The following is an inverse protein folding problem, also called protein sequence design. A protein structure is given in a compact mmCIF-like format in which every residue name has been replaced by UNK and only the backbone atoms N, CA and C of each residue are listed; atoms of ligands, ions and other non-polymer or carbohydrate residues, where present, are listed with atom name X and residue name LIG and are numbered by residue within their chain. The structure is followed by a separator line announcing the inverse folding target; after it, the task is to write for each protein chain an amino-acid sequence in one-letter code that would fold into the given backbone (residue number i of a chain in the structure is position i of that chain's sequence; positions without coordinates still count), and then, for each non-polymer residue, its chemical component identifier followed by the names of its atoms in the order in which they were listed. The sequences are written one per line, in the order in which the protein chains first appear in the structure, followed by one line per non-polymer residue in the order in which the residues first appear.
data_IF_237986640069
#
_entry.id   IF_237986640069
#
_cell.length_a   1.000
_cell.length_b   1.000
_cell.length_c   1.000
_cell.angle_alpha   90.00
_cell.angle_beta   90.00
_cell.angle_gamma   90.00
#
_symmetry.space_group_name_H-M   'P 1'
#
loop_
_entity.id
_entity.type
_entity.pdbx_description
1 polymer ?
#
# COMPACT_ATOMS: atom_id res chain seq x y z
N UNK A 1 -16.36 10.10 -7.34
CA UNK A 1 -16.48 11.23 -7.24
C UNK A 1 -14.91 11.47 -6.80
N UNK A 2 -14.47 12.48 -6.10
CA UNK A 2 -12.94 12.48 -5.69
C UNK A 2 -12.99 12.94 -4.62
N UNK A 3 -12.81 12.12 -3.77
CA UNK A 3 -12.18 12.38 -2.23
C UNK A 3 -11.09 12.66 -1.67
N UNK A 4 -10.83 14.39 -0.63
CA UNK A 4 -9.55 14.69 -0.39
C UNK A 4 -9.56 14.69 0.91
N UNK A 5 -8.62 14.74 1.59
CA UNK A 5 -8.20 14.82 3.10
C UNK A 5 -9.27 15.76 3.58
N UNK A 6 -9.97 15.75 4.77
CA UNK A 6 -10.63 16.25 5.32
C UNK A 6 -12.13 16.05 4.86
N UNK A 7 -12.38 14.89 4.24
CA UNK A 7 -13.70 14.78 3.49
C UNK A 7 -14.45 13.55 4.22
N UNK A 8 -15.64 14.01 4.93
CA UNK A 8 -16.10 12.93 5.80
C UNK A 8 -17.15 12.32 5.72
N UNK A 9 -16.95 11.11 5.30
CA UNK A 9 -18.09 9.90 4.57
C UNK A 9 -18.53 9.63 6.03
N UNK A 10 -20.04 9.77 6.60
CA UNK A 10 -20.56 9.47 7.69
C UNK A 10 -19.68 9.93 9.14
N UNK A 11 -19.31 8.73 9.84
CA UNK A 11 -18.38 9.42 11.11
C UNK A 11 -16.81 9.37 10.52
N UNK A 12 -16.39 9.03 9.54
CA UNK A 12 -15.54 8.45 8.78
C UNK A 12 -14.68 10.08 8.31
N UNK A 13 -13.81 10.51 8.78
CA UNK A 13 -13.02 11.61 8.76
C UNK A 13 -11.65 11.26 7.18
N UNK A 14 -11.35 11.30 6.35
CA UNK A 14 -10.68 11.18 5.16
C UNK A 14 -9.32 11.52 5.47
N UNK A 15 -8.13 10.87 5.73
CA UNK A 15 -6.79 11.39 6.06
C UNK A 15 -5.70 11.40 4.82
N UNK A 16 -5.85 10.41 4.01
CA UNK A 16 -4.52 9.87 2.92
C UNK A 16 -4.98 9.12 2.23
N UNK A 17 -4.81 9.19 0.58
CA UNK A 17 -4.91 7.97 0.01
C UNK A 17 -3.68 6.73 0.35
N UNK A 18 -4.18 5.90 0.19
CA UNK A 18 -3.42 4.67 0.16
C UNK A 18 -3.12 4.16 -0.84
N UNK A 19 -4.42 4.38 -2.00
CA UNK A 19 -3.92 3.64 -3.46
C UNK A 19 -4.84 3.09 -4.24
N UNK A 20 -4.49 2.78 -5.48
CA UNK A 20 -5.59 2.74 -6.22
C UNK A 20 -5.51 2.01 -6.96
N UNK A 21 -6.23 1.10 -7.50
CA UNK A 21 -6.69 0.12 -8.75
C UNK A 21 -7.69 -0.41 -9.24
N UNK A 22 -8.07 -1.45 -10.03
CA UNK A 22 -9.51 -1.61 -10.62
C UNK A 22 -10.18 -1.79 -9.72
N UNK A 23 -10.42 -2.19 -8.90
CA UNK A 23 -11.46 -2.52 -7.67
C UNK A 23 -11.72 -1.04 -6.62
N UNK A 24 -10.84 0.13 -7.55
CA UNK A 24 -11.32 1.78 -6.74
C UNK A 24 -10.40 1.85 -6.15
N UNK A 25 -10.81 2.78 -4.99
CA UNK A 25 -9.69 3.56 -4.32
C UNK A 25 -9.80 3.05 -2.83
N UNK A 26 -8.15 3.34 -1.85
CA UNK A 26 -8.20 2.91 -0.80
C UNK A 26 -7.63 4.25 -0.05
N UNK A 27 -8.37 4.73 0.93
CA UNK A 27 -8.15 5.84 1.70
C UNK A 27 -7.65 5.21 3.21
N UNK A 28 -7.32 5.93 4.05
CA UNK A 28 -6.80 6.33 5.28
C UNK A 28 -7.95 6.88 5.79
N UNK A 29 -8.48 6.56 6.89
CA UNK A 29 -9.46 7.78 7.57
C UNK A 29 -9.70 7.47 9.17
N UNK A 30 -10.21 8.00 9.59
CA UNK A 30 -10.32 8.38 11.25
C UNK A 30 -11.68 8.49 11.57
N UNK A 31 -11.98 7.42 12.16
CA UNK A 31 -13.32 6.95 12.73
C UNK A 31 -13.85 7.45 14.42
N UNK A 32 -14.54 8.52 13.84
CA UNK A 32 -14.72 9.90 14.83
C UNK A 32 -15.45 9.18 15.95
N UNK A 33 -15.83 8.46 15.85
CA UNK A 33 -17.06 7.56 16.77
C UNK A 33 -16.01 7.13 18.31
N UNK A 34 -14.76 6.05 17.56
CA UNK A 34 -14.17 5.19 17.99
C UNK A 34 -13.04 6.05 18.34
N UNK A 35 -12.20 6.84 17.68
CA UNK A 35 -11.21 7.07 18.12
C UNK A 35 -10.12 6.43 17.14
N UNK A 36 -10.03 5.29 16.10
CA UNK A 36 -9.47 4.69 15.51
C UNK A 36 -8.99 5.08 13.98
N UNK A 37 -7.98 4.91 13.70
CA UNK A 37 -7.33 4.50 12.38
C UNK A 37 -7.81 3.40 11.33
N UNK A 38 -8.67 3.64 10.05
CA UNK A 38 -9.57 2.71 9.51
C UNK A 38 -8.84 2.89 8.03
N UNK A 39 -9.13 1.71 7.38
CA UNK A 39 -9.00 1.72 5.73
C UNK A 39 -10.26 1.39 5.10
N UNK A 40 -10.56 2.36 4.04
CA UNK A 40 -12.06 2.39 3.26
C UNK A 40 -11.11 2.31 2.10
N UNK A 41 -12.30 1.39 1.73
CA UNK A 41 -12.06 1.22 -0.26
C UNK A 41 -12.93 1.55 -0.80
N UNK A 42 -13.35 2.33 -1.95
CA UNK A 42 -14.32 3.16 -2.46
C UNK A 42 -14.42 2.02 -3.54
N UNK A 43 -16.07 1.88 -3.36
CA UNK A 43 -15.86 0.77 -5.06
C UNK A 43 -16.15 2.06 -5.91
N UNK A 44 -16.18 1.54 -7.35
CA UNK A 44 -16.48 2.30 -8.53
C UNK A 44 -17.49 2.56 -8.22
N UNK A 45 -17.79 3.63 -9.47
CA UNK A 45 -19.56 3.73 -9.75
C UNK A 45 -20.59 2.15 -10.72
N UNK A 46 -19.23 2.04 -11.61
CA UNK A 46 -19.38 1.26 -12.56
C UNK A 46 -19.77 -0.52 -11.98
N UNK A 47 -19.33 -0.27 -10.71
CA UNK A 47 -19.22 -1.87 -9.85
C UNK A 47 -20.49 -1.96 -9.16
N UNK A 48 -20.62 -0.55 -8.31
CA UNK A 48 -22.28 -0.56 -7.50
C UNK A 48 -23.68 -0.57 -8.60
N UNK A 49 -23.30 -0.08 -9.62
CA UNK A 49 -24.48 0.08 -10.67
C UNK A 49 -24.86 -1.81 -10.79
N UNK A 50 -23.83 -2.67 -10.57
CA UNK A 50 -24.19 -3.84 -11.50
C UNK A 50 -24.85 -4.55 -9.73
N UNK A 51 -25.74 -4.99 -9.81
CA UNK A 51 -26.16 -5.30 -8.48
C UNK A 51 -25.98 -7.04 -8.74
N UNK A 52 -25.94 -7.31 -9.27
CA UNK A 52 -25.00 -8.80 -9.09
C UNK A 52 -23.68 -8.86 -8.50
N UNK A 53 -22.65 -8.28 -9.11
CA UNK A 53 -21.43 -7.91 -8.35
C UNK A 53 -21.59 -7.09 -7.18
N UNK A 54 -22.59 -6.44 -6.98
CA UNK A 54 -22.81 -6.05 -5.55
C UNK A 54 -23.15 -6.85 -4.66
N UNK A 55 -24.28 -8.03 -5.17
CA UNK A 55 -24.52 -8.66 -4.61
C UNK A 55 -23.70 -9.94 -3.75
N UNK A 56 -22.72 -9.96 -5.12
CA UNK A 56 -21.45 -11.16 -4.50
C UNK A 56 -20.41 -10.10 -3.77
N UNK A 57 -20.22 -9.19 -3.78
CA UNK A 57 -19.35 -8.18 -2.98
C UNK A 57 -19.92 -8.40 -1.55
N UNK A 58 -21.35 -8.49 -1.31
CA UNK A 58 -21.69 -8.31 -0.11
C UNK A 58 -21.70 -9.37 0.47
N UNK A 59 -21.63 -10.63 -0.05
CA UNK A 59 -21.75 -12.29 0.13
C UNK A 59 -20.38 -12.27 0.85
N UNK A 60 -19.07 -12.04 -0.03
CA UNK A 60 -17.88 -12.17 0.43
C UNK A 60 -17.41 -11.13 1.78
N UNK A 61 -17.55 -10.44 1.78
CA UNK A 61 -17.54 -9.18 3.16
C UNK A 61 -18.58 -9.46 4.02
N UNK A 62 -19.03 -10.67 3.67
CA UNK A 62 -20.21 -10.91 5.22
C UNK A 62 -19.48 -12.16 5.63
N UNK A 63 -18.89 -13.08 4.33
CA UNK A 63 -18.06 -14.27 4.83
C UNK A 63 -16.56 -13.73 5.48
N UNK A 64 -15.84 -13.02 4.83
CA UNK A 64 -14.77 -12.33 5.52
C UNK A 64 -14.56 -11.55 7.24
N UNK A 65 -15.98 -10.67 7.07
CA UNK A 65 -15.92 -10.40 8.60
C UNK A 65 -16.26 -11.35 9.44
N UNK A 66 -16.81 -12.48 9.11
CA UNK A 66 -17.37 -13.43 10.42
C UNK A 66 -15.72 -14.30 10.72
N UNK A 67 -14.48 -13.92 9.84
CA UNK A 67 -13.13 -14.15 9.69
C UNK A 67 -12.16 -13.44 11.46
N UNK A 68 -12.23 -14.07 12.49
CA UNK A 68 -11.03 -13.59 13.35
C UNK A 68 -9.91 -14.01 13.61
N UNK A 69 -8.55 -13.25 12.78
CA UNK A 69 -7.29 -14.19 12.82
C UNK A 69 -6.79 -13.10 12.17
N UNK A 70 -5.12 -13.12 12.79
CA UNK A 70 -4.38 -12.31 13.24
C UNK A 70 -3.89 -12.25 12.10
N UNK A 71 -3.78 -12.99 10.68
CA UNK A 71 -3.14 -12.55 9.18
C UNK A 71 -4.66 -12.57 8.29
N UNK A 72 -5.84 -11.92 8.88
CA UNK A 72 -6.75 -11.40 8.18
C UNK A 72 -7.32 -10.17 8.59
N UNK A 73 -7.15 -8.87 7.92
CA UNK A 73 -7.26 -7.85 8.03
C UNK A 73 -8.90 -7.51 8.50
N UNK A 74 -9.17 -6.94 9.65
CA UNK A 74 -10.92 -7.36 9.56
C UNK A 74 -11.63 -6.58 9.21
N UNK A 75 -12.88 -6.93 8.71
CA UNK A 75 -13.81 -5.96 8.26
C UNK A 75 -14.81 -5.53 9.41
N UNK A 76 -14.94 -3.99 9.27
CA UNK A 76 -15.79 -3.24 10.15
C UNK A 76 -17.01 -3.47 9.16
N UNK A 77 -17.31 -3.08 8.35
CA UNK A 77 -18.70 -3.01 8.02
C UNK A 77 -18.65 -2.70 5.86
N UNK A 78 -19.97 -2.60 5.69
CA UNK A 78 -20.17 -2.62 4.13
C UNK A 78 -21.22 -1.01 4.39
N UNK A 79 -20.77 -0.24 3.18
CA UNK A 79 -21.12 0.96 4.23
C UNK A 79 -22.05 2.09 2.77
N UNK A 80 -22.48 3.02 2.74
CA UNK A 80 -23.60 3.57 2.10
C UNK A 80 -23.10 5.02 2.33
N UNK A 81 -22.13 5.44 1.92
CA UNK A 81 -22.45 7.22 1.90
C UNK A 81 -22.90 8.03 0.93
N UNK A 82 -23.89 8.64 1.71
CA UNK A 82 -24.58 10.15 0.30
C UNK A 82 -23.84 11.01 0.46
N UNK A 83 -23.41 11.53 -0.30
CA UNK A 83 -22.34 12.25 -0.71
C UNK A 83 -22.60 13.21 -2.10
N UNK A 84 -23.23 14.71 -1.39
CA UNK A 84 -24.18 15.62 -2.68
C UNK A 84 -25.37 15.78 -2.21
N UNK A 85 -26.10 16.09 -3.11
CA UNK A 85 -27.47 16.58 -3.30
C UNK A 85 -28.56 15.23 -3.11
N UNK A 86 -29.72 15.16 -2.68
CA UNK A 86 -30.99 13.84 -2.84
C UNK A 86 -30.71 13.17 -3.80
N UNK A 87 -30.72 13.81 -5.02
CA UNK A 87 -30.61 12.63 -6.43
C UNK A 87 -29.17 11.86 -6.31
N UNK A 88 -28.05 12.04 -5.99
CA UNK A 88 -26.50 10.92 -6.37
C UNK A 88 -26.95 9.73 -5.63
N UNK A 89 -26.47 8.86 -6.22
CA UNK A 89 -26.36 7.40 -5.91
C UNK A 89 -25.39 7.48 -4.66
N UNK A 90 -25.48 6.40 -3.95
CA UNK A 90 -25.08 6.90 -2.41
C UNK A 90 -23.45 6.01 -3.02
N UNK A 91 -22.79 6.40 -2.65
CA UNK A 91 -20.96 5.82 -2.50
C UNK A 91 -20.50 4.26 -1.74
N UNK A 92 -20.52 3.16 -2.33
CA UNK A 92 -20.56 1.91 -1.65
C UNK A 92 -18.97 2.09 -1.51
N UNK A 93 -18.90 1.59 0.39
CA UNK A 93 -17.33 1.45 0.24
C UNK A 93 -17.47 0.31 2.00
N UNK A 94 -16.15 -0.38 1.75
CA UNK A 94 -15.79 -1.10 2.29
C UNK A 94 -15.07 -0.62 3.48
N UNK A 95 -14.99 -0.69 4.50
CA UNK A 95 -14.23 -0.14 5.94
C UNK A 95 -13.90 -1.52 6.67
N UNK A 96 -12.53 -1.34 6.70
CA UNK A 96 -11.60 -2.72 7.23
C UNK A 96 -10.63 -1.90 8.33
N UNK A 97 -9.95 -3.05 8.70
CA UNK A 97 -8.56 -2.65 9.86
C UNK A 97 -7.34 -2.19 8.75
N UNK A 98 -6.88 -0.59 8.98
CA UNK A 98 -5.79 -0.37 8.79
C UNK A 98 -4.43 -1.14 9.22
N UNK A 99 -3.74 -1.99 7.96
CA UNK A 99 -2.89 -2.86 8.52
C UNK A 99 -1.74 -1.72 8.50
N UNK A 100 -0.69 -1.23 9.36
CA UNK A 100 0.74 -0.55 8.77
C UNK A 100 1.55 -1.48 8.41
N UNK A 101 2.13 -1.12 7.46
CA UNK A 101 3.68 -2.13 6.83
C UNK A 101 3.42 -1.85 5.09
N UNK A 102 4.49 -2.34 4.17
CA UNK A 102 4.34 -2.27 2.68
C UNK A 102 3.77 -3.53 1.94
N UNK A 103 2.94 -3.70 1.17
CA UNK A 103 2.40 -4.52 0.15
C UNK A 103 3.42 -5.12 -0.23
N UNK A 104 2.81 -6.71 -0.92
CA UNK A 104 3.49 -7.26 -1.32
C UNK A 104 4.68 -6.92 -3.06
N UNK A 105 4.01 -6.07 -3.56
CA UNK A 105 4.35 -5.25 -4.69
C UNK A 105 5.30 -4.21 -4.64
N UNK A 106 5.02 -3.29 -3.17
CA UNK A 106 5.83 -2.44 -3.05
C UNK A 106 7.76 -3.33 -2.42
N UNK A 107 7.19 -4.51 -1.92
CA UNK A 107 8.48 -4.93 -1.29
C UNK A 107 9.15 -5.81 -2.46
N UNK A 108 8.60 -6.22 -3.95
CA UNK A 108 8.86 -7.07 -4.60
C UNK A 108 9.80 -5.88 -5.43
N UNK A 109 9.16 -4.45 -5.57
CA UNK A 109 9.96 -3.54 -6.20
C UNK A 109 11.08 -3.36 -5.38
N UNK A 110 10.72 -2.90 -4.32
CA UNK A 110 12.25 -2.86 -3.49
C UNK A 110 13.04 -3.67 -3.73
N UNK A 111 12.85 -5.19 -4.06
CA UNK A 111 13.67 -6.33 -4.01
C UNK A 111 14.65 -6.51 -5.23
N UNK A 112 13.35 -5.97 -6.23
CA UNK A 112 14.14 -5.89 -7.84
C UNK A 112 15.69 -4.91 -7.60
N UNK A 113 15.75 -3.60 -6.53
CA UNK A 113 16.40 -2.72 -7.12
C UNK A 113 17.79 -3.55 -6.18
N UNK A 114 17.83 -4.62 -5.32
CA UNK A 114 19.05 -5.30 -4.23
C UNK A 114 20.06 -6.19 -5.48
N UNK A 115 18.66 -6.74 -6.67
CA UNK A 115 19.77 -7.74 -6.89
C UNK A 115 20.79 -7.25 -7.98
N UNK A 116 21.06 -5.93 -8.32
CA UNK A 116 21.81 -5.38 -9.52
C UNK A 116 23.39 -5.09 -8.96
N UNK A 117 23.54 -4.75 -7.69
CA UNK A 117 24.66 -4.61 -6.91
C UNK A 117 25.84 -6.05 -6.75
N UNK A 118 25.36 -7.11 -7.31
CA UNK A 118 25.90 -8.32 -7.13
C UNK A 118 27.27 -8.66 -8.64
N UNK A 119 28.13 -7.73 -9.52
CA UNK A 119 28.23 -7.80 -10.79
C UNK A 119 30.11 -7.83 -10.39
N UNK A 120 30.56 -8.22 -9.76
CA UNK A 120 32.33 -8.66 -10.15
C UNK A 120 33.24 -7.21 -9.99
N UNK A 121 34.01 -7.41 -8.34
CA UNK A 121 35.15 -7.50 -8.13
C UNK A 121 35.58 -8.85 -8.41
N UNK A 122 36.20 -9.07 -9.65
CA UNK A 122 37.51 -9.91 -9.55
C UNK A 122 38.65 -9.45 -9.71
N UNK A 123 40.06 -9.27 -8.65
CA UNK A 123 40.75 -9.57 -8.41
C UNK A 123 41.69 -9.98 -9.79
N UNK A 124 42.41 -9.60 -10.64
CA UNK A 124 43.10 -10.26 -11.80
C UNK A 124 44.14 -9.67 -10.95
N UNK A 125 45.31 -10.30 -10.29
CA UNK A 125 46.49 -10.50 -10.26
C UNK A 125 47.32 -11.97 -9.90
N UNK A 126 47.73 -12.37 -10.34
CA UNK A 126 49.25 -12.35 -10.48
C UNK A 126 50.22 -12.24 -11.53
N UNK A 127 51.36 -11.86 -12.06
CA UNK A 127 52.76 -12.63 -12.49
C UNK A 127 54.08 -11.44 -11.93
N UNK A 128 54.68 -11.84 -11.50
CA UNK A 128 56.14 -11.59 -10.78
C UNK A 128 56.68 -11.10 -11.87
N UNK A 129 57.94 -10.07 -11.91
CA UNK A 129 59.25 -9.97 -11.92
C UNK A 129 59.99 -9.38 -11.21
N UNK A 130 60.85 -10.17 -10.49
CA UNK A 130 61.99 -9.22 -10.04
C UNK A 130 63.35 -9.21 -11.58
N UNK A 131 64.60 -8.73 -11.39
CA UNK A 131 65.00 -8.00 -10.03
C UNK A 131 66.09 -6.73 -10.82
N UNK A 132 66.44 -5.77 -10.34
CA UNK A 132 67.70 -5.23 -9.82
C UNK A 132 67.82 -3.90 -9.25
N UNK A 133 68.42 -3.68 -8.53
CA UNK A 133 69.29 -2.61 -7.51
C UNK A 133 69.77 -1.40 -7.94
N UNK A 134 69.55 -0.36 -7.24
CA UNK A 134 70.57 0.21 -6.70
C UNK A 134 70.13 1.73 -5.76
N UNK A 135 70.61 2.20 -4.31
CA UNK A 135 71.32 3.41 -4.27
C UNK A 135 70.41 4.60 -4.26
N UNK A 136 70.24 5.61 -3.18
CA UNK A 136 69.94 6.95 -2.87
C UNK A 136 68.86 7.00 -1.83
N UNK A 137 69.31 7.29 -0.77
CA UNK A 137 69.30 8.48 -0.24
C UNK A 137 68.66 9.90 -0.32
N UNK A 138 67.47 9.89 0.73
CA UNK A 138 67.28 11.11 1.16
C UNK A 138 65.70 11.48 1.78
N UNK A 139 65.94 11.84 2.87
CA UNK A 139 64.78 12.19 4.16
C UNK A 139 64.58 13.95 3.57
N UNK A 140 63.56 14.01 3.43
CA UNK A 140 62.91 15.50 3.95
C UNK A 140 61.39 15.44 4.55
N UNK A 141 61.71 15.59 5.58
CA UNK A 141 60.54 16.48 6.37
C UNK A 141 58.89 15.84 6.59
#
# INVERSE_FOLDING_TARGET
MSLAPGTRLGVYEITAPLGEGGMGQVWRATDTTLGRQVAIKILPDAFAADPDRLARFEREAKTLASLNHPHIAAIYGFEAFRSGGSSDPPTRALVMELVEGEDLSQRIARARFRSTRHSRSRSRSPRRSKPRTSRGSSIAI
#
